data_IF_588056149937
#
_entry.id   IF_588056149937
#
_cell.length_a   1.000
_cell.length_b   1.000
_cell.length_c   1.000
_cell.angle_alpha   90.00
_cell.angle_beta   90.00
_cell.angle_gamma   90.00
#
_symmetry.space_group_name_H-M   'P 1'
#
loop_
_entity.id
_entity.type
_entity.pdbx_description
1 polymer ?
#
# COMPACT_ATOMS: atom_id res chain seq x y z
N UNK A 1 13.73 -4.94 -12.42
CA UNK A 1 12.59 -6.14 -12.52
C UNK A 1 12.19 -6.52 -11.39
N UNK A 2 10.86 -6.76 -10.57
CA UNK A 2 10.05 -6.67 -9.60
C UNK A 2 10.19 -7.68 -8.88
N UNK A 3 10.40 -9.34 -9.73
CA UNK A 3 10.86 -10.53 -9.28
C UNK A 3 12.10 -10.43 -8.60
N UNK A 4 12.75 -9.61 -8.62
CA UNK A 4 14.10 -9.77 -7.95
C UNK A 4 14.43 -8.99 -6.39
N UNK A 5 12.86 -8.66 -6.50
CA UNK A 5 12.65 -8.18 -5.05
C UNK A 5 12.32 -9.80 -3.78
N UNK A 6 13.03 -9.83 -2.71
CA UNK A 6 12.39 -10.66 -1.72
C UNK A 6 10.95 -10.83 -1.65
N UNK A 7 10.38 -11.61 -1.63
CA UNK A 7 9.24 -12.02 -0.95
C UNK A 7 8.36 -11.29 -2.59
N UNK A 8 8.23 -10.79 -3.38
CA UNK A 8 7.36 -10.95 -4.74
C UNK A 8 7.79 -11.73 -5.35
N UNK A 9 6.85 -12.26 -5.72
CA UNK A 9 6.76 -13.41 -7.02
C UNK A 9 5.63 -13.00 -8.28
N UNK A 10 6.05 -14.12 -8.69
CA UNK A 10 4.96 -13.38 -10.53
C UNK A 10 3.82 -12.95 -10.47
N UNK A 11 3.21 -13.63 -9.67
CA UNK A 11 1.59 -12.92 -9.53
C UNK A 11 1.31 -11.71 -9.20
N UNK A 12 2.60 -11.68 -7.64
CA UNK A 12 2.15 -9.73 -7.45
C UNK A 12 3.04 -9.56 -8.24
N UNK A 13 4.44 -9.18 -9.29
CA UNK A 13 4.50 -8.64 -10.42
C UNK A 13 3.29 -8.12 -11.66
N UNK A 14 2.86 -9.80 -11.69
CA UNK A 14 1.73 -9.19 -12.93
C UNK A 14 0.28 -8.68 -12.38
N UNK A 15 -0.06 -8.44 -11.26
CA UNK A 15 -1.07 -7.70 -11.04
C UNK A 15 -0.45 -6.56 -10.79
N UNK A 16 0.68 -6.03 -10.17
CA UNK A 16 1.14 -5.19 -9.90
C UNK A 16 1.78 -4.00 -11.54
N UNK A 17 2.11 -4.93 -12.46
CA UNK A 17 2.09 -4.54 -13.56
C UNK A 17 0.32 -4.09 -14.24
N UNK A 18 -0.35 -4.73 -14.60
CA UNK A 18 -1.79 -4.88 -14.79
C UNK A 18 -2.48 -3.98 -14.21
N UNK A 19 -2.51 -3.36 -13.17
CA UNK A 19 -3.67 -3.02 -12.38
C UNK A 19 -2.99 -1.62 -12.03
N UNK A 20 -1.66 -1.73 -12.17
CA UNK A 20 -1.26 0.09 -11.29
C UNK A 20 0.27 0.24 -12.09
N UNK A 21 1.09 -0.19 -12.53
CA UNK A 21 2.39 0.53 -12.97
C UNK A 21 2.33 0.23 -14.33
N UNK A 22 0.99 0.06 -15.46
CA UNK A 22 0.85 0.47 -16.65
C UNK A 22 0.72 2.42 -17.12
N UNK A 23 0.43 2.86 -16.04
CA UNK A 23 0.49 4.31 -15.79
C UNK A 23 1.28 4.36 -15.13
N UNK A 24 1.85 6.09 -15.38
CA UNK A 24 2.36 6.88 -14.62
C UNK A 24 2.00 7.61 -13.46
N UNK A 25 2.46 7.74 -12.24
CA UNK A 25 2.07 8.77 -11.05
C UNK A 25 3.02 9.51 -10.72
N UNK A 26 2.66 10.94 -10.68
CA UNK A 26 3.30 11.93 -10.17
C UNK A 26 4.07 11.91 -8.79
N UNK A 27 3.13 11.18 -7.48
CA UNK A 27 3.75 10.93 -6.67
C UNK A 27 3.14 9.22 -6.10
N UNK A 28 4.01 9.10 -4.67
CA UNK A 28 3.46 7.97 -4.22
C UNK A 28 1.60 8.24 -3.63
N UNK A 29 1.43 8.83 -3.43
CA UNK A 29 -0.16 9.37 -2.86
C UNK A 29 -0.73 9.24 -3.94
N UNK A 30 -0.62 9.92 -5.14
CA UNK A 30 -1.75 9.15 -5.86
C UNK A 30 -1.98 7.71 -6.61
N UNK A 31 -0.61 6.91 -5.97
CA UNK A 31 -0.76 5.33 -6.15
C UNK A 31 -1.66 5.12 -5.12
N UNK A 32 -1.79 5.29 -3.92
CA UNK A 32 -2.93 4.92 -2.83
C UNK A 32 -3.36 5.20 -3.21
N UNK A 33 -4.16 7.16 -3.78
CA UNK A 33 -5.48 6.89 -3.94
C UNK A 33 -6.14 5.88 -5.21
N UNK A 34 -4.96 5.53 -6.02
CA UNK A 34 -5.75 4.90 -7.25
C UNK A 34 -5.99 3.30 -6.20
N UNK A 35 -4.87 2.90 -5.58
CA UNK A 35 -5.40 1.55 -5.07
C UNK A 35 -6.58 2.16 -3.54
N UNK A 36 -7.27 2.57 -3.08
CA UNK A 36 -8.09 3.49 -2.57
C UNK A 36 -7.57 2.84 -1.35
N UNK A 37 -6.43 3.09 -0.90
CA UNK A 37 -5.51 3.43 0.62
C UNK A 37 -5.29 4.37 1.14
N UNK A 38 -5.45 5.62 0.77
CA UNK A 38 -6.09 6.72 1.12
C UNK A 38 -6.60 6.30 1.74
N UNK A 39 -7.11 8.10 3.55
CA UNK A 39 -7.77 7.89 4.29
C UNK A 39 -9.31 8.19 4.10
N UNK A 40 -9.99 7.56 4.70
CA UNK A 40 -11.76 8.62 4.99
C UNK A 40 -11.54 9.16 5.50
N UNK A 41 -11.51 10.73 6.37
CA UNK A 41 -11.86 11.57 6.70
C UNK A 41 -12.90 12.29 7.01
N UNK A 42 -13.75 11.92 7.79
CA UNK A 42 -14.96 12.76 7.93
C UNK A 42 -14.92 13.73 8.84
N UNK A 43 -14.88 14.75 8.58
CA UNK A 43 -14.71 16.30 9.32
C UNK A 43 -16.40 17.30 8.95
N UNK A 44 -17.39 17.04 10.41
CA UNK A 44 -18.35 17.73 10.13
C UNK A 44 -17.53 19.17 11.29
N UNK A 45 -18.39 20.13 11.17
CA UNK A 45 -18.11 21.23 11.90
C UNK A 45 -18.05 20.89 14.32
N UNK A 46 -18.35 19.98 14.38
CA UNK A 46 -18.11 19.15 15.96
C UNK A 46 -17.68 17.76 16.05
N UNK A 47 -17.21 17.06 14.56
CA UNK A 47 -16.82 15.89 14.59
C UNK A 47 -15.63 15.26 13.93
N UNK A 48 -14.86 15.05 14.30
CA UNK A 48 -13.68 14.57 13.75
C UNK A 48 -13.98 12.93 13.70
N UNK A 49 -13.89 12.21 12.74
CA UNK A 49 -14.12 10.63 12.73
C UNK A 49 -13.04 10.07 11.16
N UNK A 50 -12.12 9.44 12.10
CA UNK A 50 -11.18 8.23 10.71
C UNK A 50 -11.48 7.39 10.57
N UNK A 51 -12.80 7.08 9.38
CA UNK A 51 -13.17 5.69 8.92
C UNK A 51 -12.58 4.67 8.25
N UNK A 52 -11.17 4.76 8.48
CA UNK A 52 -10.08 3.83 7.80
C UNK A 52 -9.63 4.40 6.19
N UNK A 53 -9.52 3.00 5.43
CA UNK A 53 -9.43 3.36 3.99
C UNK A 53 -10.17 3.73 3.11
N UNK A 54 -11.06 4.53 1.86
CA UNK A 54 -11.27 4.78 1.19
C UNK A 54 -11.99 3.43 0.50
N UNK A 55 -11.49 2.55 0.19
CA UNK A 55 -11.85 1.67 -0.66
C UNK A 55 -12.34 1.82 -2.19
N UNK A 56 -12.16 3.67 -2.77
CA UNK A 56 -12.82 3.80 -3.66
C UNK A 56 -12.03 3.78 -4.70
N UNK A 57 -10.91 3.29 -4.45
CA UNK A 57 -9.93 2.89 -5.64
C UNK A 57 -10.00 1.43 -6.01
N UNK A 58 -8.91 0.93 -7.15
CA UNK A 58 -9.17 -0.53 -7.59
C UNK A 58 -8.32 -1.84 -6.38
N UNK A 59 -9.78 -2.02 -6.25
CA UNK A 59 -9.74 -3.67 -5.18
C UNK A 59 -8.90 -4.56 -5.59
N UNK A 60 -8.57 -5.17 -6.43
CA UNK A 60 -7.11 -6.12 -6.69
C UNK A 60 -5.55 -5.38 -6.34
N UNK A 61 -5.60 -4.03 -7.36
CA UNK A 61 -4.41 -3.91 -6.42
C UNK A 61 -4.34 -3.44 -5.06
N UNK A 62 -5.39 -3.29 -4.41
CA UNK A 62 -5.71 -2.63 -3.32
C UNK A 62 -4.88 -4.43 -2.37
N UNK A 63 -5.68 -4.99 -2.74
CA UNK A 63 -5.39 -6.19 -2.14
C UNK A 63 -4.37 -6.96 -2.11
N UNK A 64 -3.50 -7.14 -3.25
CA UNK A 64 -2.43 -7.26 -3.81
C UNK A 64 -1.09 -6.00 -2.89
N UNK A 65 -1.34 -4.98 -2.94
CA UNK A 65 -0.68 -3.94 -1.91
C UNK A 65 -0.79 -4.21 -0.28
N UNK A 66 -1.62 -4.43 0.17
CA UNK A 66 -1.90 -5.01 0.99
C UNK A 66 -0.90 -6.22 1.59
N UNK A 67 -1.51 -7.68 0.82
CA UNK A 67 -0.54 -8.95 1.23
C UNK A 67 0.60 -8.46 1.09
N UNK A 68 1.18 -8.00 0.06
CA UNK A 68 2.73 -7.45 -0.54
C UNK A 68 3.15 -6.49 0.68
N UNK A 69 2.83 -5.71 1.23
CA UNK A 69 3.17 -5.09 2.80
C UNK A 69 3.10 -6.08 3.65
N UNK A 70 2.32 -6.96 4.06
CA UNK A 70 2.44 -8.01 5.05
C UNK A 70 4.27 -8.74 4.37
N UNK A 71 3.81 -9.62 3.38
CA UNK A 71 5.23 -9.99 3.23
C UNK A 71 6.53 -9.82 3.18
N UNK A 72 6.55 -7.95 2.68
CA UNK A 72 7.60 -7.37 3.16
C UNK A 72 8.06 -7.51 4.74
N UNK A 73 6.97 -7.11 5.41
CA UNK A 73 7.35 -7.18 6.96
C UNK A 73 8.05 -8.49 7.45
N UNK A 74 7.44 -9.36 6.57
CA UNK A 74 8.10 -10.80 7.39
C UNK A 74 9.54 -11.00 6.43
N UNK A 75 9.57 -10.84 5.34
CA UNK A 75 10.70 -11.40 4.39
C UNK A 75 11.98 -10.26 4.54
N UNK A 76 11.70 -8.91 4.83
CA UNK A 76 12.61 -7.93 4.91
C UNK A 76 12.60 -7.21 6.27
N UNK A 77 12.31 -8.01 7.20
CA UNK A 77 12.88 -7.10 8.51
C UNK A 77 13.52 -6.25 8.82
N UNK A 78 14.81 -6.38 8.09
CA UNK A 78 16.30 -5.04 8.56
C UNK A 78 16.20 -4.44 7.86
N UNK A 79 14.99 -4.08 6.58
CA UNK A 79 14.61 -3.01 6.10
C UNK A 79 14.49 -1.78 6.28
N UNK A 80 15.24 -0.43 6.15
CA UNK A 80 14.66 0.77 6.93
C UNK A 80 13.16 1.12 6.90
N UNK A 81 12.33 0.48 6.26
CA UNK A 81 11.28 0.49 5.64
C UNK A 81 10.39 -0.25 6.79
N UNK A 82 10.60 -1.03 7.37
CA UNK A 82 10.45 -2.04 8.31
C UNK A 82 10.70 -1.57 9.72
N UNK A 83 11.78 -1.37 9.80
CA UNK A 83 12.64 -0.51 11.03
C UNK A 83 11.77 0.78 11.52
N UNK A 84 11.42 1.68 10.55
CA UNK A 84 10.50 2.83 10.25
C UNK A 84 9.02 2.56 10.99
N UNK A 85 8.40 1.43 10.77
CA UNK A 85 7.22 1.39 10.88
C UNK A 85 7.08 0.84 12.30
N UNK A 86 7.75 -0.19 12.18
CA UNK A 86 8.73 -0.53 14.04
C UNK A 86 8.66 1.12 15.02
N UNK A 87 9.51 1.55 14.45
CA UNK A 87 9.78 2.71 15.83
C UNK A 87 8.26 3.74 15.82
N UNK A 88 7.82 3.94 14.62
CA UNK A 88 6.56 4.45 14.49
C UNK A 88 5.63 3.57 15.22
N UNK A 89 5.07 2.93 15.35
CA UNK A 89 3.78 1.91 15.76
C UNK A 89 4.44 1.19 17.13
N UNK A 90 5.62 1.54 17.87
CA UNK A 90 6.16 1.09 19.08
C UNK A 90 5.84 -0.64 19.17
N UNK A 91 6.26 -1.08 18.19
CA UNK A 91 6.49 -2.75 18.00
C UNK A 91 7.88 -3.19 17.92
#
# INVERSE_FOLDING_TARGET
MLMGLKGLGAEFASVLLSEGLFRTFSNRKEVAAYAGLVPTRWRSRSVSHEQGISKAGNARLRTSMIQLAWLWLRHQPHSRLTQWLYTRVEL
#
